data_IF_676041391802
#
_entry.id   IF_676041391802
#
_cell.length_a   1.000
_cell.length_b   1.000
_cell.length_c   1.000
_cell.angle_alpha   90.00
_cell.angle_beta   90.00
_cell.angle_gamma   90.00
#
_symmetry.space_group_name_H-M   'P 1'
#
loop_
_entity.id
_entity.type
_entity.pdbx_description
1 polymer ?
#
# COMPACT_ATOMS: atom_id res chain seq x y z
N UNK A 1 3.37 -23.74 13.24
CA UNK A 1 3.81 -24.06 11.85
C UNK A 1 3.30 -22.63 11.11
N UNK A 2 4.11 -22.72 10.21
CA UNK A 2 3.65 -21.13 8.93
C UNK A 2 2.50 -21.47 8.45
N UNK A 3 1.62 -19.98 7.81
CA UNK A 3 0.44 -20.65 7.76
C UNK A 3 0.89 -20.38 5.99
N UNK A 4 -0.17 -20.74 5.10
CA UNK A 4 -0.10 -21.09 3.83
C UNK A 4 0.42 -19.70 3.17
N UNK A 5 -0.10 -18.52 3.38
CA UNK A 5 0.34 -17.25 3.05
C UNK A 5 2.00 -17.14 3.60
N UNK A 6 2.70 -17.84 4.86
CA UNK A 6 4.01 -17.31 4.92
C UNK A 6 4.90 -18.54 3.90
N UNK A 7 3.96 -19.33 3.53
CA UNK A 7 4.66 -20.88 2.82
C UNK A 7 4.68 -20.82 1.09
N UNK A 8 4.41 -20.05 0.86
CA UNK A 8 3.45 -19.76 -0.68
C UNK A 8 5.33 -18.76 -1.47
N UNK A 9 5.61 -19.48 -2.48
CA UNK A 9 6.53 -19.33 -3.55
C UNK A 9 7.77 -19.06 -3.15
N UNK A 10 9.01 -20.34 -3.44
CA UNK A 10 10.01 -20.04 -3.74
C UNK A 10 10.04 -19.20 -5.32
N UNK A 11 10.98 -18.46 -5.65
CA UNK A 11 11.04 -18.01 -7.08
C UNK A 11 11.67 -16.35 -6.73
N UNK A 12 12.21 -15.37 -7.72
CA UNK A 12 12.14 -14.08 -7.00
C UNK A 12 12.14 -13.20 -8.37
N UNK A 13 12.03 -13.54 -9.64
CA UNK A 13 11.83 -12.84 -10.81
C UNK A 13 10.18 -12.40 -11.08
N UNK A 14 10.21 -11.30 -11.33
CA UNK A 14 8.49 -10.99 -11.53
C UNK A 14 7.56 -10.64 -10.31
N UNK A 15 8.13 -10.52 -9.34
CA UNK A 15 7.75 -10.17 -8.12
C UNK A 15 7.60 -8.47 -7.25
N UNK A 16 6.63 -7.89 -6.80
CA UNK A 16 6.45 -6.66 -6.23
C UNK A 16 5.67 -6.95 -5.25
N UNK A 17 5.99 -6.41 -4.17
CA UNK A 17 5.00 -6.24 -2.98
C UNK A 17 4.93 -4.83 -2.50
N UNK A 18 3.44 -4.57 -2.08
CA UNK A 18 3.26 -2.66 -1.81
C UNK A 18 2.14 -3.30 -0.96
N UNK A 19 2.22 -1.48 -0.01
CA UNK A 19 1.30 -1.21 0.52
C UNK A 19 -0.14 -0.55 0.57
N UNK A 20 -1.02 -0.51 0.78
CA UNK A 20 -2.16 0.23 0.63
C UNK A 20 -2.35 1.11 2.10
N UNK A 21 -1.45 1.91 2.37
CA UNK A 21 -1.68 2.40 3.91
C UNK A 21 -2.69 3.96 3.86
N UNK A 22 -3.31 3.42 4.88
CA UNK A 22 -4.67 4.20 4.71
C UNK A 22 -5.13 4.64 6.13
N UNK A 23 -6.19 5.95 5.92
CA UNK A 23 -6.61 6.69 7.73
C UNK A 23 -7.86 7.58 7.42
N UNK A 24 -8.32 7.98 8.26
CA UNK A 24 -9.79 8.41 8.25
C UNK A 24 -9.46 9.55 8.61
N UNK A 25 -10.01 10.50 8.24
CA UNK A 25 -9.96 11.92 9.19
C UNK A 25 -10.94 13.18 9.08
N UNK A 26 -11.45 13.40 9.36
CA UNK A 26 -13.30 14.62 9.46
C UNK A 26 -13.82 13.83 8.35
N UNK A 27 -14.56 12.69 8.46
CA UNK A 27 -15.46 11.77 7.16
C UNK A 27 -14.54 11.13 6.01
N UNK A 28 -13.61 11.95 5.54
CA UNK A 28 -12.81 11.62 4.24
C UNK A 28 -11.72 10.43 4.91
N UNK A 29 -11.47 9.09 4.12
CA UNK A 29 -10.04 8.52 3.63
C UNK A 29 -8.90 9.06 2.89
N UNK A 30 -7.78 8.88 3.67
CA UNK A 30 -7.07 9.40 3.15
C UNK A 30 -5.35 8.16 2.60
N UNK A 31 -4.82 8.13 1.87
CA UNK A 31 -3.69 7.06 0.94
C UNK A 31 -2.31 7.80 1.46
N UNK A 32 -1.39 7.31 1.30
CA UNK A 32 -0.23 7.25 0.91
C UNK A 32 0.06 6.96 -0.06
N UNK A 33 0.89 8.02 -1.59
CA UNK A 33 1.39 7.22 -1.96
C UNK A 33 2.76 7.61 -2.30
N UNK A 34 3.61 7.29 -3.27
CA UNK A 34 4.76 7.47 -3.43
C UNK A 34 5.45 7.31 -4.86
N UNK A 35 5.96 8.61 -5.19
CA UNK A 35 6.48 8.84 -6.81
C UNK A 35 7.94 9.13 -7.27
N UNK A 36 8.86 7.95 -7.74
CA UNK A 36 10.24 7.85 -7.61
C UNK A 36 10.50 8.59 -8.74
N UNK A 37 11.94 9.19 -8.65
CA UNK A 37 12.64 9.97 -9.36
C UNK A 37 12.55 9.92 -10.38
N UNK A 38 12.62 11.21 -11.78
CA UNK A 38 12.83 10.68 -13.18
C UNK A 38 11.92 10.78 -13.83
N UNK A 39 12.06 11.22 -15.44
CA UNK A 39 11.01 11.65 -16.55
C UNK A 39 9.59 11.02 -16.32
N UNK A 40 9.72 9.51 -16.44
CA UNK A 40 8.47 8.14 -16.66
C UNK A 40 7.78 8.38 -14.96
N UNK A 41 7.42 9.24 -14.04
CA UNK A 41 7.32 8.89 -12.61
C UNK A 41 5.90 8.86 -12.54
N UNK A 42 5.12 7.64 -12.61
CA UNK A 42 3.99 7.40 -12.47
C UNK A 42 3.82 7.60 -10.41
N UNK A 43 2.55 7.91 -9.91
CA UNK A 43 2.66 7.69 -8.88
C UNK A 43 2.07 6.10 -8.23
N UNK A 44 2.63 5.41 -7.17
CA UNK A 44 2.09 4.18 -7.09
C UNK A 44 1.86 4.03 -5.56
N UNK A 45 1.18 2.91 -4.76
CA UNK A 45 1.56 2.61 -3.22
C UNK A 45 2.89 2.56 -3.48
N UNK A 46 3.31 2.80 -2.46
CA UNK A 46 4.47 2.40 -1.67
C UNK A 46 4.58 0.92 -2.11
N UNK A 47 6.26 0.39 -2.38
CA UNK A 47 6.42 -0.80 -2.51
C UNK A 47 7.29 -0.78 -3.80
N UNK A 48 7.92 -2.05 -4.07
CA UNK A 48 9.08 -2.86 -4.66
C UNK A 48 9.09 -4.43 -5.18
N UNK A 49 10.53 -4.34 -5.41
CA UNK A 49 10.74 -5.94 -5.73
C UNK A 49 10.81 -6.71 -4.28
N UNK A 50 10.65 -8.11 -4.39
CA UNK A 50 11.37 -9.15 -3.49
C UNK A 50 12.15 -9.49 -4.00
N UNK A 51 13.06 -9.33 -2.71
CA UNK A 51 14.73 -9.38 -2.45
C UNK A 51 15.33 -10.90 -2.44
N UNK A 52 16.47 -10.67 -1.99
CA UNK A 52 16.90 -12.04 -2.23
C UNK A 52 17.39 -12.30 -0.52
N UNK A 53 16.17 -13.24 -0.08
CA UNK A 53 16.03 -13.95 0.96
C UNK A 53 14.85 -13.72 2.34
N UNK A 54 14.38 -12.52 2.07
CA UNK A 54 12.96 -12.30 2.45
C UNK A 54 11.64 -12.69 1.44
N UNK A 55 10.59 -13.14 2.54
CA UNK A 55 9.17 -13.19 2.25
C UNK A 55 8.62 -11.70 1.49
N UNK A 56 7.39 -11.92 1.08
CA UNK A 56 6.20 -11.25 0.57
C UNK A 56 5.71 -10.47 1.65
N UNK A 57 5.30 -10.53 2.67
CA UNK A 57 5.15 -9.27 4.19
C UNK A 57 6.46 -9.02 4.13
N UNK A 58 7.38 -9.17 3.85
CA UNK A 58 9.17 -8.68 4.75
C UNK A 58 9.19 -7.46 3.77
N UNK A 59 9.22 -8.05 2.29
CA UNK A 59 9.55 -7.07 1.45
C UNK A 59 8.51 -6.07 1.10
N UNK A 60 6.95 -5.94 1.78
CA UNK A 60 6.21 -5.18 1.50
C UNK A 60 6.46 -4.29 2.91
N UNK A 61 7.19 -4.69 4.41
CA UNK A 61 7.77 -4.32 5.14
C UNK A 61 8.54 -3.18 4.78
N UNK A 62 9.70 -3.74 4.29
CA UNK A 62 10.80 -2.84 4.25
C UNK A 62 11.14 -1.77 3.11
N UNK A 63 10.04 -2.26 1.79
CA UNK A 63 9.58 -0.82 1.26
C UNK A 63 8.91 0.33 1.48
N UNK A 64 7.87 -0.32 2.22
CA UNK A 64 7.03 0.85 3.00
C UNK A 64 7.92 1.70 4.18
N UNK A 65 8.88 1.15 4.91
CA UNK A 65 10.05 1.99 5.91
C UNK A 65 10.66 2.99 5.00
N UNK A 66 11.20 2.11 4.00
CA UNK A 66 12.50 2.88 3.25
C UNK A 66 11.75 4.26 2.67
N UNK A 67 10.78 3.82 2.04
CA UNK A 67 10.17 4.50 1.07
C UNK A 67 9.37 5.42 2.06
N UNK A 68 8.69 5.79 3.09
CA UNK A 68 7.72 6.44 3.77
C UNK A 68 8.04 6.79 5.11
N UNK A 69 9.22 6.22 5.95
CA UNK A 69 9.49 6.22 7.41
C UNK A 69 8.81 5.77 8.49
N UNK A 70 7.68 4.43 7.86
CA UNK A 70 6.84 3.67 8.73
C UNK A 70 7.53 2.45 8.95
N UNK A 71 8.40 2.31 9.60
CA UNK A 71 8.86 1.22 10.60
C UNK A 71 8.13 0.15 11.41
N UNK A 72 7.28 0.86 11.94
CA UNK A 72 6.37 0.11 13.11
C UNK A 72 5.29 -0.38 12.61
N UNK A 73 5.19 -1.17 11.45
CA UNK A 73 3.82 -1.57 10.88
C UNK A 73 4.19 -2.69 10.68
N UNK A 74 5.18 -3.14 11.42
CA UNK A 74 5.62 -4.83 11.07
C UNK A 74 4.06 -6.14 11.54
N UNK A 75 3.09 -5.89 12.46
CA UNK A 75 2.06 -6.59 13.01
C UNK A 75 0.75 -6.57 11.81
N UNK A 76 0.27 -5.47 11.67
CA UNK A 76 -1.33 -4.68 11.53
C UNK A 76 -1.25 -5.29 9.50
N UNK A 77 -0.07 -5.52 8.64
CA UNK A 77 -0.23 -5.47 7.58
C UNK A 77 -1.01 -6.93 7.23
N UNK A 78 -2.42 -6.63 6.50
CA UNK A 78 -3.48 -7.46 6.11
C UNK A 78 -2.78 -8.14 4.82
N UNK A 79 -2.76 -9.33 4.27
CA UNK A 79 -2.73 -9.96 3.25
C UNK A 79 -4.34 -9.20 2.25
N UNK A 80 -4.57 -8.41 1.00
CA UNK A 80 -5.50 -8.37 0.19
C UNK A 80 -5.29 -9.06 -1.03
N UNK A 81 -4.54 -8.90 -1.94
CA UNK A 81 -4.61 -9.41 -3.40
C UNK A 81 -3.50 -9.57 -3.43
N UNK A 82 -3.23 -10.50 -4.97
CA UNK A 82 -2.95 -10.79 -5.93
C UNK A 82 -2.71 -10.48 -7.26
N UNK A 83 -2.42 -9.64 -8.03
CA UNK A 83 -2.68 -9.57 -9.50
C UNK A 83 -1.36 -10.32 -10.43
N UNK A 84 -1.72 -10.40 -11.79
CA UNK A 84 -0.23 -10.81 -12.68
C UNK A 84 -0.46 -8.97 -13.66
N UNK A 85 0.57 -8.56 -14.20
CA UNK A 85 0.80 -7.62 -15.64
C UNK A 85 2.00 -8.02 -16.18
N UNK A 86 1.78 -8.68 -17.17
CA UNK A 86 2.64 -8.81 -17.90
C UNK A 86 3.15 -10.39 -16.98
N UNK A 87 4.68 -10.35 -17.00
CA UNK A 87 5.23 -11.41 -16.39
C UNK A 87 5.24 -11.14 -14.57
N UNK A 88 4.92 -9.97 -14.65
CA UNK A 88 4.93 -9.78 -12.93
C UNK A 88 3.95 -10.05 -12.15
N UNK A 89 4.23 -10.44 -11.22
CA UNK A 89 3.13 -10.28 -10.02
C UNK A 89 3.05 -9.49 -9.01
N UNK A 90 2.29 -8.69 -8.82
CA UNK A 90 2.00 -7.88 -7.55
C UNK A 90 1.55 -8.45 -6.63
N UNK A 91 1.57 -7.72 -5.02
CA UNK A 91 1.14 -8.46 -3.87
C UNK A 91 1.05 -7.64 -3.09
N UNK A 92 -0.50 -7.23 -3.01
CA UNK A 92 -1.06 -5.96 -1.87
C UNK A 92 -1.34 -6.22 -0.93
N UNK A 93 -0.71 -5.72 0.47
CA UNK A 93 -0.85 -5.82 1.53
C UNK A 93 -2.09 -4.24 1.87
N UNK A 94 -2.61 -4.06 2.99
CA UNK A 94 -3.12 -3.05 3.65
C UNK A 94 -2.89 -3.03 5.25
N UNK A 95 -3.05 -1.81 5.52
CA UNK A 95 -3.38 -0.95 6.62
C UNK A 95 -3.95 0.05 6.86
N UNK A 96 -4.93 -0.23 7.84
CA UNK A 96 -5.82 0.82 8.56
C UNK A 96 -5.18 1.32 9.75
N UNK A 97 -4.68 2.61 9.92
CA UNK A 97 -3.97 3.02 10.95
C UNK A 97 -4.94 4.08 11.92
N UNK A 98 -5.18 3.66 12.92
CA UNK A 98 -5.94 4.06 13.87
C UNK A 98 -6.41 5.31 14.32
N UNK A 99 -5.33 6.05 13.84
CA UNK A 99 -5.41 8.16 13.93
C UNK A 99 -4.88 8.39 12.64
N UNK A 100 -5.31 9.56 12.02
CA UNK A 100 -4.88 10.64 11.20
C UNK A 100 -3.32 11.31 11.74
N UNK A 101 -3.14 11.53 13.26
CA UNK A 101 -2.19 11.57 13.91
C UNK A 101 -1.13 10.78 13.80
N UNK A 102 -1.15 9.42 13.97
CA UNK A 102 0.11 8.33 13.50
C UNK A 102 -0.14 7.99 12.34
N UNK A 103 -0.96 8.66 11.28
CA UNK A 103 -0.62 8.17 10.13
C UNK A 103 0.36 9.45 9.66
N UNK A 104 0.24 10.39 10.04
CA UNK A 104 1.23 11.54 9.69
C UNK A 104 2.60 11.32 10.48
N UNK A 105 2.48 11.52 11.59
CA UNK A 105 3.65 10.93 12.54
C UNK A 105 5.36 10.21 11.72
N UNK A 106 6.23 10.85 11.77
CA UNK A 106 7.23 10.53 10.94
C UNK A 106 7.18 10.13 9.42
N UNK A 107 5.97 10.41 8.74
CA UNK A 107 6.39 10.50 7.12
C UNK A 107 7.43 10.83 6.43
N UNK A 108 8.20 10.24 6.20
CA UNK A 108 9.05 11.26 5.47
C UNK A 108 8.92 12.31 4.24
N UNK A 109 9.49 13.14 3.91
CA UNK A 109 8.96 13.83 2.76
C UNK A 109 9.57 13.24 1.38
N UNK A 110 10.14 12.52 1.12
CA UNK A 110 10.99 11.75 0.21
C UNK A 110 11.74 10.25 0.94
N UNK A 111 11.26 9.54 0.26
CA UNK A 111 11.92 7.79 0.30
C UNK A 111 13.51 7.92 0.46
N UNK A 112 14.21 6.97 0.63
CA UNK A 112 15.38 6.83 0.59
C UNK A 112 16.38 6.81 -0.79
N UNK A 113 15.06 6.32 -1.98
CA UNK A 113 15.75 6.43 -3.21
C UNK A 113 15.35 7.70 -3.66
N UNK A 114 15.04 8.72 -3.04
CA UNK A 114 14.27 10.13 -3.77
C UNK A 114 12.88 10.00 -3.67
N UNK A 115 11.96 9.26 -3.66
CA UNK A 115 10.72 8.86 -3.98
C UNK A 115 9.87 10.19 -3.56
N UNK A 116 9.28 10.93 -3.88
CA UNK A 116 8.26 12.28 -3.77
C UNK A 116 7.08 11.12 -2.76
N UNK A 117 7.34 11.45 -1.57
CA UNK A 117 6.00 10.93 -1.00
C UNK A 117 4.85 11.91 -0.50
N UNK A 118 3.60 11.70 -0.65
CA UNK A 118 2.33 11.99 -0.43
C UNK A 118 1.28 11.69 0.25
N UNK A 119 0.33 12.20 1.05
CA UNK A 119 -0.85 12.05 1.14
C UNK A 119 -2.18 12.35 0.23
N UNK A 120 -3.20 11.65 -0.02
CA UNK A 120 -3.77 12.37 -1.05
C UNK A 120 -5.27 11.44 -0.28
N UNK A 121 -6.26 12.24 -0.73
CA UNK A 121 -7.74 11.97 -0.94
C UNK A 121 -8.23 10.95 -1.91
N UNK A 122 -9.38 10.17 -1.49
CA UNK A 122 -10.11 9.31 -2.46
C UNK A 122 -10.23 10.11 -3.74
N UNK A 123 -10.22 11.52 -3.73
CA UNK A 123 -11.20 12.42 -4.97
C UNK A 123 -10.25 12.89 -5.79
N UNK A 124 -8.75 13.39 -5.05
CA UNK A 124 -7.47 13.46 -5.93
C UNK A 124 -6.88 11.94 -6.23
N UNK A 125 -6.86 10.97 -5.92
CA UNK A 125 -6.58 9.49 -6.24
C UNK A 125 -7.47 9.09 -7.64
N UNK A 126 -9.15 9.53 -7.72
CA UNK A 126 -9.68 9.45 -8.85
C UNK A 126 -9.37 9.67 -9.89
N UNK A 127 -9.03 11.12 -9.32
CA UNK A 127 -8.89 12.06 -10.37
C UNK A 127 -7.44 12.27 -11.15
N UNK A 128 -6.56 11.60 -10.57
CA UNK A 128 -5.05 11.49 -10.56
C UNK A 128 -4.59 10.70 -12.12
N UNK A 129 -4.27 11.66 -12.83
CA UNK A 129 -4.00 10.89 -14.54
C UNK A 129 -2.88 10.05 -14.15
N UNK A 130 -1.44 10.71 -13.81
CA UNK A 130 -0.32 9.83 -13.46
C UNK A 130 -0.23 8.99 -12.11
N UNK A 131 -1.51 8.17 -12.12
CA UNK A 131 -1.49 7.13 -11.25
C UNK A 131 -1.24 5.88 -11.59
N UNK A 132 -0.35 4.78 -11.40
CA UNK A 132 0.20 3.87 -11.96
C UNK A 132 -1.12 2.64 -11.99
N UNK A 133 -1.44 2.29 -13.51
CA UNK A 133 -2.32 1.60 -13.67
C UNK A 133 -2.93 0.08 -13.22
N UNK A 134 -1.74 -0.63 -12.80
CA UNK A 134 -2.30 -1.78 -11.81
C UNK A 134 -2.69 -1.43 -10.42
N UNK A 135 -2.12 -0.72 -9.55
CA UNK A 135 -2.24 0.01 -8.63
C UNK A 135 -3.68 0.78 -8.59
N UNK A 136 -3.72 1.84 -9.83
CA UNK A 136 -5.31 2.12 -9.80
C UNK A 136 -6.24 0.87 -9.32
N UNK A 137 -6.38 0.29 -10.52
CA UNK A 137 -7.38 -1.06 -10.35
C UNK A 137 -7.31 -1.78 -8.72
N UNK A 138 -6.25 -2.16 -8.21
CA UNK A 138 -6.23 -2.58 -7.20
C UNK A 138 -6.64 -1.33 -5.96
N UNK A 139 -6.82 -0.62 -6.07
CA UNK A 139 -7.22 0.62 -4.91
C UNK A 139 -8.65 0.61 -5.19
N UNK A 140 -9.66 0.95 -6.88
CA UNK A 140 -10.75 0.43 -6.76
C UNK A 140 -11.63 -0.73 -6.36
N UNK A 141 -10.75 -1.43 -6.43
CA UNK A 141 -11.27 -2.89 -5.56
C UNK A 141 -11.59 -2.82 -4.67
N UNK A 142 -10.19 -2.07 -3.69
CA UNK A 142 -9.74 -2.16 -2.31
C UNK A 142 -11.07 -0.87 -1.60
N UNK A 143 -11.08 -0.14 -2.30
CA UNK A 143 -12.45 0.93 -2.38
C UNK A 143 -13.84 0.30 -2.24
N UNK A 144 -13.99 -0.75 -3.22
CA UNK A 144 -15.70 -1.38 -3.19
C UNK A 144 -15.72 -2.45 -1.97
N UNK A 145 -14.42 -3.40 -1.74
CA UNK A 145 -14.02 -4.39 -0.90
C UNK A 145 -13.67 -4.00 0.82
N UNK A 146 -12.97 -3.26 1.26
CA UNK A 146 -12.61 -3.06 2.73
C UNK A 146 -13.38 -1.67 2.98
N UNK A 147 -13.73 -0.93 1.95
CA UNK A 147 -14.51 0.44 1.85
C UNK A 147 -15.54 0.91 1.27
N UNK A 148 -16.51 -0.23 1.37
CA UNK A 148 -18.11 0.60 1.03
C UNK A 148 -18.62 1.36 1.73
N UNK A 149 -19.03 2.73 1.18
CA UNK A 149 -19.45 3.56 1.87
C UNK A 149 -18.96 5.10 2.77
N UNK A 150 -19.11 5.52 3.87
CA UNK A 150 -18.57 6.40 4.80
C UNK A 150 -18.28 5.71 6.06
N UNK A 151 -18.80 5.03 7.23
CA UNK A 151 -17.91 4.31 8.26
C UNK A 151 -18.34 3.29 9.07
N UNK A 152 -17.26 2.00 9.24
CA UNK A 152 -17.14 0.85 9.75
C UNK A 152 -18.03 -0.53 9.64
N UNK A 153 -17.22 -1.34 10.03
CA UNK A 153 -17.90 -3.21 9.79
C UNK A 153 -18.29 -3.85 11.13
N UNK A 154 -18.78 -5.15 10.77
CA UNK A 154 -19.16 -5.94 11.61
C UNK A 154 -18.21 -6.07 12.77
N UNK A 155 -16.55 -6.28 12.01
CA UNK A 155 -15.81 -6.29 13.16
C UNK A 155 -15.06 -5.01 13.29
N UNK A 156 -15.57 -3.64 13.47
CA UNK A 156 -14.81 -2.61 13.80
C UNK A 156 -14.29 -2.18 12.67
N UNK A 157 -13.81 -2.55 11.43
CA UNK A 157 -12.84 -2.25 10.48
C UNK A 157 -13.42 -1.75 9.40
N UNK A 158 -13.04 -0.16 8.97
CA UNK A 158 -13.85 0.69 7.48
C UNK A 158 -15.05 0.08 6.99
N UNK A 159 -16.10 -0.68 6.91
CA UNK A 159 -17.61 -0.75 5.78
C UNK A 159 -17.75 0.92 6.40
N UNK A 160 -17.24 1.70 5.97
CA UNK A 160 -18.15 2.74 5.09
C UNK A 160 -19.39 2.34 5.32
N UNK A 161 -20.57 3.65 5.58
CA UNK A 161 -21.55 3.77 5.56
C UNK A 161 -22.25 4.61 3.84
#
# INVERSE_FOLDING_TARGET
MLSPLETLIRGKEGKHASVIACAKQKGKLFFILVKSPGNWSEWKFPGGRVENGENIKQAAKREFAEETGKENVVEDLKFFRKEKNKEIFFFFFYVFFHSFRSFRKDLKERGDEGEEVKIFSIDEMKSMQGFFQPHREVFLRFLKEECHGEGLNKNGIPVLA
#
